data_IF_004458536698
#
_entry.id   IF_004458536698
#
_cell.length_a   1.000
_cell.length_b   1.000
_cell.length_c   1.000
_cell.angle_alpha   90.00
_cell.angle_beta   90.00
_cell.angle_gamma   90.00
#
_symmetry.space_group_name_H-M   'P 1'
#
loop_
_entity.id
_entity.type
_entity.pdbx_description
1 polymer ?
#
# COMPACT_ATOMS: atom_id res chain seq x y z
N UNK A 1 -15.46 8.84 -19.01
CA UNK A 1 -15.45 8.02 -19.96
C UNK A 1 -15.91 7.04 -19.51
N UNK A 2 -16.54 6.29 -20.30
CA UNK A 2 -17.77 5.11 -19.94
C UNK A 2 -16.96 3.90 -20.46
N UNK A 3 -16.96 2.86 -20.31
CA UNK A 3 -16.65 1.05 -20.52
C UNK A 3 -17.38 1.02 -20.99
N UNK A 4 -17.23 0.89 -22.59
CA UNK A 4 -18.09 0.30 -23.51
C UNK A 4 -17.68 -1.29 -24.07
N UNK A 5 -18.67 -2.16 -23.37
CA UNK A 5 -18.55 -3.31 -23.59
C UNK A 5 -18.42 -3.56 -25.44
N UNK A 6 -17.26 -4.69 -25.36
CA UNK A 6 -17.49 -5.34 -26.82
C UNK A 6 -19.06 -5.74 -27.39
N UNK A 7 -19.15 -5.37 -28.16
CA UNK A 7 -20.47 -5.99 -28.89
C UNK A 7 -20.68 -6.98 -28.65
N UNK A 8 -21.64 -7.62 -28.05
CA UNK A 8 -21.82 -8.87 -27.66
C UNK A 8 -22.04 -9.53 -26.38
N UNK A 9 -21.00 -8.89 -25.37
CA UNK A 9 -21.14 -9.26 -24.25
C UNK A 9 -21.96 -8.46 -23.26
N UNK A 10 -22.92 -9.25 -22.20
CA UNK A 10 -23.72 -8.84 -21.53
C UNK A 10 -22.77 -7.63 -20.46
N UNK A 11 -23.92 -6.57 -20.04
CA UNK A 11 -23.28 -5.92 -18.98
C UNK A 11 -21.96 -5.63 -17.89
N UNK A 12 -20.92 -5.29 -18.11
CA UNK A 12 -19.94 -5.94 -17.66
C UNK A 12 -20.33 -6.27 -16.12
N UNK A 13 -20.11 -6.78 -15.02
CA UNK A 13 -20.49 -6.57 -13.92
C UNK A 13 -19.60 -4.97 -13.54
N UNK A 14 -20.15 -4.42 -12.51
CA UNK A 14 -19.56 -3.08 -12.27
C UNK A 14 -18.14 -3.13 -11.66
N UNK A 15 -17.70 -4.48 -11.01
CA UNK A 15 -16.44 -4.93 -10.92
C UNK A 15 -15.42 -5.08 -12.41
N UNK A 16 -15.69 -5.78 -13.10
CA UNK A 16 -14.92 -5.84 -14.12
C UNK A 16 -14.65 -4.30 -14.60
N UNK A 17 -15.64 -3.51 -15.07
CA UNK A 17 -15.40 -2.16 -15.81
C UNK A 17 -14.25 -1.61 -14.32
N UNK A 18 -14.68 -1.46 -13.70
CA UNK A 18 -13.73 -0.49 -12.82
C UNK A 18 -12.18 -1.12 -12.50
N UNK A 19 -11.71 -2.80 -12.66
CA UNK A 19 -10.62 -3.13 -13.06
C UNK A 19 -10.09 -2.61 -13.89
N UNK A 20 -11.15 -2.12 -15.43
CA UNK A 20 -10.20 -1.71 -16.47
C UNK A 20 -10.11 -0.15 -16.74
N UNK A 21 -10.23 0.39 -15.68
CA UNK A 21 -10.76 1.95 -15.29
C UNK A 21 -9.05 2.55 -14.94
N UNK A 22 -8.35 3.19 -16.23
CA UNK A 22 -6.92 3.70 -16.06
C UNK A 22 -7.13 4.22 -14.58
N UNK A 23 -5.95 3.96 -13.92
CA UNK A 23 -5.39 4.65 -12.81
C UNK A 23 -5.22 6.43 -12.36
N UNK A 24 -5.93 6.87 -12.34
CA UNK A 24 -5.41 8.48 -11.85
C UNK A 24 -4.54 8.89 -10.63
N UNK A 25 -4.09 9.90 -11.09
CA UNK A 25 -3.62 10.55 -9.89
C UNK A 25 -4.22 11.09 -8.84
N UNK A 26 -3.22 10.54 -7.63
CA UNK A 26 -4.05 10.15 -6.23
C UNK A 26 -5.13 9.66 -6.16
N UNK A 27 -5.57 8.30 -6.73
CA UNK A 27 -6.32 7.22 -6.23
C UNK A 27 -5.98 6.08 -5.64
N UNK A 28 -4.88 6.10 -5.30
CA UNK A 28 -4.06 5.53 -4.16
C UNK A 28 -3.41 5.45 -3.11
N UNK A 29 -3.45 4.93 -2.21
CA UNK A 29 -2.49 5.00 -0.77
C UNK A 29 -1.84 4.06 -0.33
N UNK A 30 -0.57 4.26 0.02
CA UNK A 30 0.26 2.84 0.64
C UNK A 30 0.15 3.18 1.95
N UNK A 31 0.58 2.62 3.29
CA UNK A 31 0.47 2.03 4.44
C UNK A 31 1.62 1.26 4.75
N UNK A 32 2.45 1.54 5.13
CA UNK A 32 3.14 0.45 6.34
C UNK A 32 3.24 0.85 7.61
N UNK A 33 2.59 -0.53 7.88
CA UNK A 33 2.22 -0.98 9.23
C UNK A 33 3.50 -2.06 9.95
N UNK A 34 4.17 -0.82 11.08
CA UNK A 34 5.88 -1.40 11.60
C UNK A 34 5.01 -1.86 13.25
N UNK A 35 5.12 -3.21 12.90
CA UNK A 35 5.21 -3.69 13.96
C UNK A 35 6.01 -4.59 14.54
N UNK A 36 6.28 -4.71 16.10
CA UNK A 36 7.51 -5.28 16.68
C UNK A 36 7.26 -7.17 16.28
N UNK A 37 6.82 -7.74 15.72
CA UNK A 37 6.43 -9.24 15.00
C UNK A 37 6.62 -8.75 13.56
N UNK A 38 6.59 -8.03 13.27
CA UNK A 38 6.61 -7.82 11.58
C UNK A 38 6.03 -6.57 11.35
N UNK A 39 6.84 -6.13 9.56
CA UNK A 39 5.95 -5.01 9.01
C UNK A 39 5.12 -5.67 7.78
N UNK A 40 4.12 -4.63 7.46
CA UNK A 40 2.99 -4.77 6.58
C UNK A 40 3.18 -3.87 5.59
N UNK A 41 3.21 -4.36 4.39
CA UNK A 41 2.41 -3.19 3.16
C UNK A 41 1.36 -3.40 2.95
N UNK A 42 0.45 -2.21 2.94
CA UNK A 42 -0.90 -2.35 2.32
C UNK A 42 -0.91 -1.64 1.91
N UNK A 43 -1.71 -1.39 0.37
CA UNK A 43 -2.25 -0.54 -0.61
C UNK A 43 -3.23 -0.38 -0.84
N UNK A 44 -4.19 0.71 -0.93
CA UNK A 44 -5.43 1.22 -1.49
C UNK A 44 -5.82 1.62 -2.41
N UNK A 45 -6.63 1.40 -3.18
CA UNK A 45 -6.84 2.24 -4.15
C UNK A 45 -8.63 2.85 -4.12
N UNK A 46 -8.68 4.32 -3.89
CA UNK A 46 -10.05 4.53 -4.16
C UNK A 46 -10.53 5.14 -5.56
N UNK A 47 -11.78 5.28 -6.01
CA UNK A 47 -12.38 6.10 -7.03
C UNK A 47 -13.87 5.90 -7.09
N UNK A 48 -14.32 7.05 -8.05
CA UNK A 48 -15.66 7.68 -7.89
C UNK A 48 -16.34 7.13 -8.93
N UNK A 49 -17.61 6.73 -8.70
CA UNK A 49 -18.48 6.24 -10.04
C UNK A 49 -19.98 7.07 -9.81
N UNK A 50 -19.87 7.98 -10.69
CA UNK A 50 -21.33 9.30 -10.64
C UNK A 50 -21.30 9.74 -8.98
N UNK A 51 -21.71 9.66 -8.08
CA UNK A 51 -21.75 10.08 -6.90
C UNK A 51 -20.93 9.14 -5.51
N UNK A 52 -21.06 7.73 -6.13
CA UNK A 52 -20.29 6.77 -5.34
C UNK A 52 -18.51 7.10 -5.35
N UNK A 53 -18.12 6.75 -4.14
CA UNK A 53 -16.73 6.79 -3.93
C UNK A 53 -16.51 4.74 -3.79
N UNK A 54 -15.85 4.79 -4.14
CA UNK A 54 -15.04 3.11 -3.55
C UNK A 54 -14.01 2.75 -3.24
N UNK A 55 -13.76 1.88 -2.16
CA UNK A 55 -12.28 1.79 -1.24
C UNK A 55 -11.98 0.00 -1.51
N UNK A 56 -10.65 0.03 -2.18
CA UNK A 56 -10.04 -1.10 -2.32
C UNK A 56 -8.77 -1.66 -1.42
N UNK A 57 -8.55 -2.47 -0.91
CA UNK A 57 -7.35 -3.15 -0.54
C UNK A 57 -6.65 -3.75 -1.57
N UNK A 58 -6.02 -3.59 -1.92
CA UNK A 58 -5.45 -3.94 -3.53
C UNK A 58 -4.42 -5.12 -2.90
N UNK A 59 -3.64 -4.82 -2.36
CA UNK A 59 -3.10 -5.98 -1.55
C UNK A 59 -3.07 -6.66 -0.50
N UNK A 60 -4.51 -7.00 -0.37
CA UNK A 60 -5.28 -7.65 0.25
C UNK A 60 -5.67 -9.21 -0.34
N UNK A 61 -5.40 -10.28 0.32
CA UNK A 61 -5.85 -11.91 -0.25
C UNK A 61 -4.77 -12.69 -0.13
N UNK A 62 -4.54 -13.52 -1.12
CA UNK A 62 -3.45 -14.81 -1.06
C UNK A 62 -2.51 -14.18 -1.22
N UNK A 63 -1.86 -12.86 -1.50
CA UNK A 63 -0.79 -12.25 -1.51
C UNK A 63 -0.50 -11.38 -0.26
N UNK A 64 -1.23 -11.61 1.03
CA UNK A 64 -0.97 -10.47 1.74
C UNK A 64 0.21 -10.92 2.61
N UNK A 65 0.15 -12.44 2.92
CA UNK A 65 1.32 -12.88 4.22
C UNK A 65 2.62 -12.28 3.00
N UNK A 66 2.75 -12.41 1.93
CA UNK A 66 3.81 -12.32 0.91
C UNK A 66 4.42 -10.52 1.35
N UNK A 67 3.27 -9.87 1.62
CA UNK A 67 3.62 -8.47 1.72
C UNK A 67 4.24 -8.34 3.21
N UNK A 68 4.23 -8.92 4.03
CA UNK A 68 4.78 -9.40 5.61
C UNK A 68 6.08 -8.98 5.53
N UNK A 69 7.26 -8.26 5.87
CA UNK A 69 8.05 -9.49 6.49
C UNK A 69 8.23 -9.22 8.35
N UNK A 70 9.52 -10.23 8.58
CA UNK A 70 9.85 -10.15 9.61
C UNK A 70 11.42 -9.93 9.79
N UNK A 71 12.07 -10.22 10.88
CA UNK A 71 11.03 -9.42 11.56
C UNK A 71 10.50 -7.90 11.84
N UNK A 72 9.99 -6.98 12.82
CA UNK A 72 9.52 -6.01 12.53
C UNK A 72 10.41 -4.82 13.11
N UNK A 73 9.67 -3.79 12.12
CA UNK A 73 11.48 -2.35 12.29
C UNK A 73 11.61 -2.40 13.96
N UNK A 74 10.70 -2.76 15.08
CA UNK A 74 11.36 -2.30 16.53
C UNK A 74 12.50 -3.15 16.31
N UNK A 75 13.04 -4.16 16.07
CA UNK A 75 14.02 -5.70 16.14
C UNK A 75 15.23 -4.75 15.87
N UNK A 76 14.95 -3.59 14.54
CA UNK A 76 16.32 -3.32 13.98
C UNK A 76 16.29 -1.88 14.85
N UNK A 77 16.22 -1.65 16.12
CA UNK A 77 16.33 -0.15 17.34
C UNK A 77 17.91 0.20 17.43
N UNK A 78 18.60 -0.71 16.88
CA UNK A 78 19.85 -0.41 16.50
C UNK A 78 20.79 -0.48 15.71
N UNK A 79 20.26 -0.82 14.21
CA UNK A 79 20.64 -0.98 13.42
C UNK A 79 19.80 0.23 12.26
N UNK A 80 19.81 1.27 12.08
CA UNK A 80 18.66 1.82 11.76
C UNK A 80 18.96 1.39 10.20
N UNK A 81 20.03 1.47 9.56
CA UNK A 81 20.43 1.33 8.38
C UNK A 81 20.02 0.06 7.46
N UNK A 82 19.81 -0.92 8.53
CA UNK A 82 18.70 -2.31 7.99
C UNK A 82 17.07 -2.27 8.19
N UNK A 83 16.83 -1.32 9.16
CA UNK A 83 15.44 -0.79 9.19
C UNK A 83 14.62 -0.35 7.66
N UNK A 84 15.87 1.07 7.35
CA UNK A 84 15.70 1.61 6.10
C UNK A 84 15.67 0.89 4.90
N UNK A 85 16.22 0.03 4.90
CA UNK A 85 16.49 -0.80 3.80
C UNK A 85 15.61 -1.71 3.87
N UNK A 86 14.89 -2.17 4.47
CA UNK A 86 13.34 -3.26 4.98
C UNK A 86 12.36 -2.34 4.25
N UNK A 87 12.17 -1.16 4.84
CA UNK A 87 11.19 -0.43 3.94
C UNK A 87 11.48 0.32 2.82
N UNK A 88 12.80 0.55 2.03
CA UNK A 88 12.94 0.96 0.95
C UNK A 88 12.26 -0.49 0.08
N UNK A 89 12.99 -1.71 0.70
CA UNK A 89 12.37 -2.95 -0.44
C UNK A 89 10.61 -2.87 -0.58
N UNK A 90 9.81 -2.35 0.85
CA UNK A 90 8.70 -2.63 0.62
C UNK A 90 8.24 -1.34 0.02
N UNK A 91 8.69 -0.43 -0.57
CA UNK A 91 8.34 1.21 -1.15
C UNK A 91 8.18 0.34 -2.62
N UNK A 92 9.54 -0.35 -2.75
CA UNK A 92 9.79 -0.81 -4.22
C UNK A 92 8.80 -1.55 -4.84
N UNK A 93 8.62 -2.66 -3.92
CA UNK A 93 7.37 -3.81 -4.10
C UNK A 93 5.88 -2.92 -4.25
N UNK A 94 5.53 -1.71 -3.46
CA UNK A 94 4.61 -0.79 -3.81
C UNK A 94 4.18 -0.21 -4.77
N UNK A 95 5.66 -0.13 -5.71
CA UNK A 95 5.86 0.59 -6.76
C UNK A 95 5.60 -0.39 -8.13
N UNK A 96 5.61 -1.40 -8.11
CA UNK A 96 5.43 -2.59 -9.12
C UNK A 96 4.09 -2.84 -9.01
N UNK A 97 3.31 -2.26 -8.06
CA UNK A 97 1.78 -2.40 -7.72
C UNK A 97 1.18 -0.93 -8.24
N UNK A 98 1.62 0.24 -8.27
CA UNK A 98 1.27 1.36 -8.39
C UNK A 98 1.17 1.61 -9.73
N UNK A 99 0.53 1.83 -10.24
CA UNK A 99 0.92 2.11 -11.89
C UNK A 99 1.37 3.45 -11.81
N UNK A 100 2.82 3.16 -12.52
CA UNK A 100 3.55 4.88 -13.11
C UNK A 100 2.81 5.93 -13.03
N UNK A 101 1.92 6.30 -13.79
CA UNK A 101 1.03 7.20 -13.75
C UNK A 101 0.65 8.01 -12.91
N UNK A 102 0.38 7.26 -11.61
CA UNK A 102 -0.51 7.34 -10.13
C UNK A 102 1.01 7.17 -9.11
N UNK A 103 1.96 7.16 -9.45
CA UNK A 103 3.41 7.06 -7.93
C UNK A 103 3.93 8.00 -7.58
N UNK A 104 3.76 8.77 -8.62
CA UNK A 104 3.95 10.38 -7.91
C UNK A 104 3.30 11.42 -7.05
N UNK A 105 2.24 11.15 -7.15
CA UNK A 105 0.53 11.42 -6.62
C UNK A 105 0.22 10.35 -5.28
N UNK A 106 0.82 9.20 -4.61
CA UNK A 106 0.47 8.10 -4.19
C UNK A 106 1.32 8.42 -3.01
N UNK A 107 0.53 9.05 -2.10
CA UNK A 107 1.13 9.64 -0.23
C UNK A 107 1.04 8.01 -0.07
N UNK A 108 2.32 7.87 0.99
CA UNK A 108 3.01 6.51 1.83
C UNK A 108 2.96 7.04 3.06
N UNK A 109 2.42 6.06 3.93
CA UNK A 109 2.29 6.51 5.16
C UNK A 109 2.48 5.64 5.84
N UNK A 110 4.46 5.72 6.59
CA UNK A 110 4.57 4.75 7.91
C UNK A 110 3.57 4.93 9.37
N UNK A 111 3.23 3.56 9.50
CA UNK A 111 2.74 3.64 10.96
C UNK A 111 3.61 2.74 12.28
N UNK A 112 3.94 3.25 13.05
CA UNK A 112 4.54 2.86 13.89
C UNK A 112 3.66 2.70 15.28
N UNK A 113 3.50 1.09 15.58
CA UNK A 113 2.78 0.00 16.68
C UNK A 113 3.15 0.58 17.73
N UNK A 114 2.93 -0.25 18.90
CA UNK A 114 3.41 -0.71 20.14
C UNK A 114 4.88 -0.74 20.44
N UNK A 115 5.15 -1.57 19.65
CA UNK A 115 6.92 -1.83 19.56
C UNK A 115 8.16 -1.19 19.18
N UNK A 116 7.69 0.08 18.26
CA UNK A 116 8.20 0.91 18.21
C UNK A 116 8.09 2.31 19.22
N UNK A 117 7.14 2.53 19.83
CA UNK A 117 6.40 3.83 20.95
C UNK A 117 7.19 3.07 21.55
N UNK A 118 7.09 1.75 22.58
CA UNK A 118 8.23 1.45 23.71
C UNK A 118 9.90 2.04 23.59
N UNK A 119 10.25 2.18 22.19
CA UNK A 119 11.51 2.57 22.23
C UNK A 119 11.87 3.70 22.83
N UNK A 120 13.13 3.92 23.73
CA UNK A 120 13.82 4.90 23.25
C UNK A 120 13.76 6.57 22.23
N UNK A 121 12.82 7.45 22.72
CA UNK A 121 12.17 8.62 21.59
C UNK A 121 13.72 8.59 20.68
N UNK A 122 14.87 8.63 20.92
CA UNK A 122 16.16 8.79 20.30
C UNK A 122 16.12 7.62 19.17
N UNK A 123 16.19 6.27 19.74
CA UNK A 123 16.14 5.74 18.78
C UNK A 123 14.70 5.34 17.72
N UNK A 124 13.78 5.65 18.46
CA UNK A 124 12.25 5.35 17.60
C UNK A 124 12.44 6.66 16.15
N UNK A 125 12.97 7.63 16.79
CA UNK A 125 13.50 8.20 15.39
C UNK A 125 14.51 8.30 14.66
N UNK A 126 15.42 7.54 14.79
CA UNK A 126 16.51 6.96 14.26
C UNK A 126 15.95 6.13 12.75
N UNK A 127 14.89 5.66 13.67
CA UNK A 127 14.39 4.58 12.60
C UNK A 127 12.67 5.28 11.72
N UNK A 128 12.66 6.49 11.72
CA UNK A 128 11.43 7.10 10.87
C UNK A 128 11.81 8.14 9.98
#
# INVERSE_FOLDING_TARGET
GNCASPVGAGPPSAFACVAAMPARAGDYGIVIDAGSSGTRLRIFRWWQQGRRLYLREVSAGEQAEALRVRPGLSAFATTPEVAAAQVSGLVRVAASIVPAAAQAATPVYLYATAGLRLLPASRAQALL
#
